data_IF_712047520369
#
_entry.id   IF_712047520369
#
_cell.length_a   1.000
_cell.length_b   1.000
_cell.length_c   1.000
_cell.angle_alpha   90.00
_cell.angle_beta   90.00
_cell.angle_gamma   90.00
#
_symmetry.space_group_name_H-M   'P 1'
#
loop_
_entity.id
_entity.type
_entity.pdbx_description
1 polymer ?
#
# COMPACT_ATOMS: atom_id res chain seq x y z
N UNK A 1 -26.50 -2.32 0.86
CA UNK A 1 -26.37 -3.30 -0.87
C UNK A 1 -25.04 -3.67 -0.53
N UNK A 2 -24.19 -5.26 0.15
CA UNK A 2 -22.87 -5.08 -0.46
C UNK A 2 -22.22 -5.82 -1.16
N UNK A 3 -20.77 -4.66 -1.50
CA UNK A 3 -20.19 -5.05 -2.79
C UNK A 3 -19.53 -6.21 -2.61
N UNK A 4 -20.20 -7.73 -3.66
CA UNK A 4 -19.48 -8.21 -3.44
C UNK A 4 -18.16 -8.19 -4.17
N UNK A 5 -17.03 -8.38 -3.43
CA UNK A 5 -15.59 -8.10 -4.13
C UNK A 5 -15.35 -9.57 -4.87
N UNK A 6 -15.62 -9.20 -6.25
CA UNK A 6 -15.02 -10.22 -7.28
C UNK A 6 -13.44 -11.01 -7.16
N UNK A 7 -13.10 -11.75 -6.04
CA UNK A 7 -11.72 -12.60 -6.21
C UNK A 7 -11.74 -12.89 -7.89
N UNK A 8 -10.79 -12.13 -8.77
CA UNK A 8 -10.82 -11.58 -9.91
C UNK A 8 -9.94 -13.24 -10.52
N UNK A 9 -10.52 -14.21 -11.16
CA UNK A 9 -9.89 -15.21 -12.07
C UNK A 9 -9.14 -14.47 -12.80
N UNK A 10 -8.02 -14.76 -13.16
CA UNK A 10 -6.72 -14.51 -13.90
C UNK A 10 -6.83 -14.30 -15.13
N UNK A 11 -7.70 -13.90 -16.54
CA UNK A 11 -8.38 -14.00 -17.33
C UNK A 11 -6.78 -13.14 -18.35
N UNK A 12 -6.37 -13.95 -19.41
CA UNK A 12 -5.66 -13.23 -20.28
C UNK A 12 -6.27 -12.09 -21.03
N UNK A 13 -5.81 -10.60 -20.83
CA UNK A 13 -6.37 -9.37 -21.69
C UNK A 13 -6.02 -8.75 -20.69
N UNK A 14 -5.34 -8.59 -19.63
CA UNK A 14 -5.16 -7.49 -18.62
C UNK A 14 -3.63 -6.65 -18.57
N UNK A 15 -4.68 -5.47 -20.57
CA UNK A 15 -3.23 -4.25 -20.07
C UNK A 15 -4.38 -3.38 -19.08
N UNK A 16 -4.28 -3.32 -18.04
CA UNK A 16 -4.61 -2.68 -17.07
C UNK A 16 -3.00 -2.36 -16.01
N UNK A 17 -2.58 -1.39 -15.75
CA UNK A 17 -2.12 -1.10 -14.72
C UNK A 17 -2.69 -1.23 -13.15
N UNK A 18 -2.71 -1.83 -12.40
CA UNK A 18 -3.05 -2.69 -11.07
C UNK A 18 -2.64 -1.14 -10.30
N UNK A 19 -4.09 -1.12 -9.66
CA UNK A 19 -3.52 -0.09 -8.41
C UNK A 19 -3.25 -0.97 -7.59
N UNK A 20 -2.06 -0.39 -6.64
CA UNK A 20 -1.75 -1.23 -5.07
C UNK A 20 -2.79 -1.90 -4.43
N UNK A 21 -2.77 -3.21 -4.45
CA UNK A 21 -3.42 -3.92 -2.96
C UNK A 21 -4.18 -3.07 -2.01
N UNK A 22 -3.75 -2.37 -1.69
CA UNK A 22 -4.07 -1.02 -0.74
C UNK A 22 -4.75 -0.04 -0.97
N UNK A 23 -6.06 -0.16 -1.14
CA UNK A 23 -7.69 0.35 -1.20
C UNK A 23 -7.90 1.60 -0.06
N UNK A 24 -6.88 2.04 0.98
CA UNK A 24 -6.98 2.75 1.86
C UNK A 24 -6.41 4.64 1.32
N UNK A 25 -7.18 5.29 1.03
CA UNK A 25 -7.02 6.52 1.02
C UNK A 25 -6.29 7.31 1.64
N UNK A 26 -4.87 8.31 1.16
CA UNK A 26 -4.40 8.88 2.31
C UNK A 26 -5.46 10.39 2.23
N UNK A 27 -5.51 10.39 3.66
CA UNK A 27 -6.32 12.38 3.90
C UNK A 27 -5.73 13.29 4.27
N UNK A 28 -4.43 12.92 3.73
CA UNK A 28 -3.31 14.50 3.48
C UNK A 28 -3.15 13.71 2.00
N UNK A 29 -4.00 15.41 1.25
CA UNK A 29 -3.59 15.51 -0.26
C UNK A 29 -2.10 15.99 -0.46
N UNK A 30 -2.09 14.63 -1.39
CA UNK A 30 -0.45 14.64 -1.98
C UNK A 30 -0.38 14.60 -3.20
N UNK A 31 0.79 13.97 -3.68
CA UNK A 31 0.98 13.37 -4.97
C UNK A 31 1.31 12.19 -4.73
N UNK A 32 0.47 10.83 -5.21
CA UNK A 32 0.68 9.23 -4.77
C UNK A 32 1.48 8.60 -5.68
N UNK A 33 3.00 8.58 -5.60
CA UNK A 33 3.85 7.47 -5.87
C UNK A 33 3.76 6.71 -6.12
N UNK A 34 3.68 5.37 -6.82
CA UNK A 34 4.21 4.12 -6.68
C UNK A 34 5.16 3.24 -7.49
N UNK A 35 6.21 2.80 -6.94
CA UNK A 35 7.24 2.03 -7.42
C UNK A 35 6.97 0.22 -6.99
N UNK A 36 6.61 -0.50 -7.96
CA UNK A 36 6.74 -1.70 -7.67
C UNK A 36 8.21 -2.27 -7.14
N UNK A 37 8.51 -2.87 -6.42
CA UNK A 37 9.92 -3.53 -6.37
C UNK A 37 10.39 -4.98 -5.77
N UNK A 38 10.77 -5.64 -6.53
CA UNK A 38 10.95 -6.96 -6.34
C UNK A 38 12.68 -7.07 -5.51
N UNK A 39 12.45 -8.17 -4.74
CA UNK A 39 13.41 -8.11 -3.34
C UNK A 39 14.77 -8.57 -3.57
N UNK A 40 14.55 -9.37 -4.85
CA UNK A 40 15.48 -10.21 -5.60
C UNK A 40 16.00 -10.12 -6.76
N UNK A 41 17.11 -10.12 -6.96
CA UNK A 41 17.81 -9.74 -8.13
C UNK A 41 17.15 -11.14 -8.89
N UNK A 42 16.86 -10.75 -10.05
CA UNK A 42 16.12 -11.80 -11.24
C UNK A 42 17.41 -12.33 -11.70
N UNK A 43 18.56 -12.20 -11.48
CA UNK A 43 19.70 -12.79 -11.57
C UNK A 43 19.60 -14.42 -11.16
N UNK A 44 18.81 -14.67 -10.11
CA UNK A 44 18.97 -16.33 -9.61
C UNK A 44 17.72 -16.73 -10.85
N UNK A 45 18.19 -17.83 -10.95
CA UNK A 45 17.17 -18.73 -12.27
C UNK A 45 16.05 -19.23 -11.68
N UNK A 46 15.92 -19.19 -9.79
CA UNK A 46 14.37 -19.49 -8.77
C UNK A 46 13.67 -18.78 -8.51
N UNK A 47 14.34 -17.90 -8.13
CA UNK A 47 12.96 -16.25 -8.20
C UNK A 47 13.28 -15.72 -9.83
N UNK A 48 13.67 -15.84 -10.54
CA UNK A 48 13.29 -15.70 -12.17
C UNK A 48 12.07 -15.78 -12.54
N UNK A 49 11.91 -16.95 -12.60
CA UNK A 49 10.61 -17.77 -12.89
C UNK A 49 8.99 -17.46 -12.03
N UNK A 50 9.35 -16.62 -11.35
CA UNK A 50 8.21 -15.70 -10.55
C UNK A 50 8.06 -14.38 -10.92
N UNK A 51 8.93 -13.68 -11.34
CA UNK A 51 8.92 -12.66 -11.98
C UNK A 51 8.92 -12.18 -13.67
N UNK A 52 9.46 -13.43 -14.33
CA UNK A 52 9.52 -14.13 -15.91
C UNK A 52 7.73 -13.63 -16.29
N UNK A 53 7.06 -12.53 -16.29
CA UNK A 53 6.39 -11.99 -16.89
C UNK A 53 6.05 -11.16 -17.74
N UNK A 54 5.71 -10.58 -18.85
CA UNK A 54 5.46 -9.72 -19.95
C UNK A 54 5.02 -8.83 -19.30
N UNK A 55 3.79 -8.61 -18.13
CA UNK A 55 3.41 -7.77 -17.32
C UNK A 55 4.88 -6.59 -16.12
N UNK A 56 5.43 -7.77 -15.82
CA UNK A 56 6.59 -7.88 -14.82
C UNK A 56 7.88 -6.50 -15.90
N UNK A 57 7.66 -7.25 -17.01
CA UNK A 57 8.57 -7.12 -17.54
C UNK A 57 8.27 -5.49 -18.52
N UNK A 58 7.40 -5.30 -18.49
CA UNK A 58 7.24 -3.78 -19.34
C UNK A 58 6.76 -2.62 -18.17
N UNK A 59 6.54 -3.34 -16.71
CA UNK A 59 6.64 -2.30 -16.00
C UNK A 59 7.41 -2.27 -15.25
N UNK A 60 8.71 -2.73 -15.43
CA UNK A 60 10.04 -2.73 -14.99
C UNK A 60 11.27 -1.79 -15.91
N UNK A 61 12.16 -0.85 -14.87
CA UNK A 61 12.71 0.54 -15.39
C UNK A 61 13.80 -0.34 -15.31
N UNK A 62 14.97 -1.66 -14.33
CA UNK A 62 15.58 -2.39 -14.35
C UNK A 62 15.32 -3.57 -14.26
N UNK A 63 14.64 -4.34 -15.26
CA UNK A 63 14.17 -5.78 -14.55
C UNK A 63 14.76 -6.81 -14.21
N UNK A 64 16.42 -6.48 -14.45
CA UNK A 64 17.46 -7.73 -13.60
C UNK A 64 17.61 -7.33 -11.97
N UNK A 65 17.60 -5.69 -11.97
CA UNK A 65 17.78 -5.42 -10.35
C UNK A 65 16.44 -5.21 -9.91
N UNK A 66 15.41 -5.51 -10.01
CA UNK A 66 14.38 -5.62 -9.17
C UNK A 66 13.24 -3.65 -9.18
N UNK A 67 14.17 -3.18 -10.02
CA UNK A 67 13.16 -1.67 -10.15
C UNK A 67 12.40 -1.47 -11.44
N UNK A 68 11.23 -1.66 -10.56
CA UNK A 68 9.78 -1.17 -11.00
C UNK A 68 9.99 0.24 -11.80
N UNK A 69 9.33 1.10 -12.92
CA UNK A 69 8.69 1.98 -13.05
C UNK A 69 7.93 2.76 -12.40
N UNK A 70 8.26 3.99 -12.40
CA UNK A 70 7.45 4.55 -10.92
C UNK A 70 6.18 5.24 -11.87
N UNK A 71 4.74 5.30 -10.82
CA UNK A 71 3.67 5.69 -11.25
C UNK A 71 3.36 6.75 -10.72
N UNK A 72 2.46 7.59 -10.88
CA UNK A 72 1.69 8.44 -10.48
C UNK A 72 0.61 8.35 -9.96
N UNK A 73 -0.39 8.64 -9.26
CA UNK A 73 -2.03 8.58 -9.50
C UNK A 73 -2.61 9.81 -9.30
N UNK A 74 -3.84 9.58 -9.88
CA UNK A 74 -4.17 11.13 -10.23
C UNK A 74 -5.70 11.05 -10.30
N UNK A 75 -6.33 11.09 -9.27
CA UNK A 75 -7.78 10.99 -9.58
C UNK A 75 -8.70 9.98 -9.74
N UNK A 76 -7.91 8.54 -9.00
CA UNK A 76 -8.09 7.17 -8.66
C UNK A 76 -7.36 6.40 -10.12
N UNK A 77 -6.86 7.43 -11.31
CA UNK A 77 -5.99 6.51 -12.35
C UNK A 77 -4.27 6.45 -11.93
N UNK A 78 -4.14 5.16 -12.61
CA UNK A 78 -2.73 5.62 -12.28
C UNK A 78 -2.35 5.33 -13.34
N UNK A 79 -0.56 5.98 -13.44
CA UNK A 79 -0.51 6.43 -15.16
C UNK A 79 1.14 6.24 -14.76
N UNK A 80 1.98 6.26 -15.89
CA UNK A 80 3.69 6.08 -15.72
C UNK A 80 3.88 7.47 -15.57
N UNK A 81 5.14 7.47 -14.96
CA UNK A 81 5.65 8.90 -14.53
C UNK A 81 6.49 9.16 -15.96
N UNK A 82 6.53 10.34 -16.67
CA UNK A 82 7.43 10.60 -17.48
C UNK A 82 8.51 10.45 -17.44
N UNK A 83 9.28 10.37 -18.47
CA UNK A 83 10.86 9.86 -18.64
C UNK A 83 11.35 11.30 -18.63
N UNK A 84 10.93 12.38 -19.02
CA UNK A 84 11.19 13.21 -19.41
C UNK A 84 11.19 14.18 -18.07
N UNK A 85 11.83 15.33 -17.40
CA UNK A 85 12.06 16.26 -16.57
C UNK A 85 10.53 16.70 -16.22
N UNK A 86 10.28 16.59 -14.88
CA UNK A 86 8.35 17.02 -15.10
C UNK A 86 8.72 17.65 -13.34
N UNK A 87 7.51 18.47 -13.22
CA UNK A 87 6.86 18.81 -11.85
C UNK A 87 5.39 18.09 -11.25
N UNK A 88 5.67 17.21 -11.66
CA UNK A 88 4.01 16.25 -11.70
C UNK A 88 4.06 15.73 -9.99
N UNK A 89 4.78 15.18 -9.66
CA UNK A 89 5.35 14.74 -8.25
C UNK A 89 5.00 15.88 -7.40
N UNK A 90 5.44 17.15 -7.57
CA UNK A 90 4.92 18.24 -6.82
C UNK A 90 3.30 18.65 -6.52
N UNK A 91 2.84 18.19 -4.88
CA UNK A 91 1.35 18.29 -4.79
C UNK A 91 1.37 19.76 -4.88
N UNK A 92 -0.08 20.04 -5.52
CA UNK A 92 -0.44 21.07 -5.33
C UNK A 92 -1.22 22.17 -4.37
N UNK A 93 -1.32 21.24 -3.17
CA UNK A 93 -1.40 21.32 -1.87
C UNK A 93 -0.31 21.43 -1.05
N UNK A 94 -0.44 22.68 0.12
CA UNK A 94 0.78 23.07 0.88
C UNK A 94 -0.08 22.66 2.39
N UNK A 95 1.00 22.67 3.24
CA UNK A 95 0.32 22.90 4.82
C UNK A 95 1.27 23.26 6.22
N UNK A 96 0.91 23.73 7.04
CA UNK A 96 1.73 24.13 7.73
C UNK A 96 2.32 22.87 8.40
N UNK A 97 3.08 22.89 9.23
CA UNK A 97 3.87 22.19 9.51
C UNK A 97 3.36 21.17 10.82
N UNK A 98 3.08 21.82 12.12
CA UNK A 98 2.09 21.56 12.89
C UNK A 98 0.75 20.79 12.53
N UNK A 99 0.00 21.15 11.96
CA UNK A 99 -1.04 20.44 11.48
C UNK A 99 -0.38 19.47 10.64
N UNK A 100 0.61 19.24 9.87
CA UNK A 100 0.54 18.18 8.80
C UNK A 100 0.86 16.90 10.11
N UNK A 101 1.68 17.40 10.76
CA UNK A 101 2.58 16.35 12.09
C UNK A 101 1.69 15.86 12.30
N UNK A 102 0.58 16.03 13.10
CA UNK A 102 -0.85 15.60 13.69
C UNK A 102 -1.43 14.69 13.09
N UNK A 103 -1.76 15.14 11.09
CA UNK A 103 -2.57 14.41 10.33
C UNK A 103 -2.32 12.77 10.15
N UNK A 104 -0.40 13.21 10.00
CA UNK A 104 0.94 11.68 9.58
C UNK A 104 0.14 10.73 10.49
N UNK A 105 0.17 11.38 11.73
CA UNK A 105 0.40 10.65 13.03
C UNK A 105 -0.87 9.88 12.92
N UNK A 106 -2.18 10.24 12.80
CA UNK A 106 -3.65 9.83 12.45
C UNK A 106 -3.47 8.92 11.61
N UNK A 107 -3.12 9.25 10.68
CA UNK A 107 -3.02 8.76 8.96
C UNK A 107 -2.13 7.13 9.31
N UNK A 108 -0.67 7.26 10.40
CA UNK A 108 -0.02 6.10 10.29
C UNK A 108 -1.08 5.33 11.52
N UNK A 109 -1.59 5.48 12.32
CA UNK A 109 -2.52 4.64 13.29
C UNK A 109 -3.36 4.29 12.27
N UNK A 110 -4.27 5.08 11.88
CA UNK A 110 -5.59 4.29 11.28
C UNK A 110 -4.85 3.25 9.93
N UNK A 111 -3.53 3.28 9.39
CA UNK A 111 -3.13 2.49 8.31
C UNK A 111 -2.69 0.97 9.29
N UNK A 112 -2.10 1.41 9.96
CA UNK A 112 -1.67 0.10 11.23
C UNK A 112 -2.89 -0.22 11.42
N UNK A 113 -4.36 0.26 11.85
CA UNK A 113 -5.18 -0.44 11.93
C UNK A 113 -5.71 -1.10 10.64
N UNK A 114 -5.92 -0.57 9.44
CA UNK A 114 -6.30 -1.10 8.33
C UNK A 114 -5.18 -2.53 8.02
N UNK A 115 -3.82 -2.64 8.28
CA UNK A 115 -3.38 -3.22 7.62
C UNK A 115 -3.84 -4.45 8.86
N UNK A 116 -3.89 -4.58 9.99
CA UNK A 116 -4.00 -5.34 11.01
C UNK A 116 -5.63 -6.55 10.88
N UNK A 117 -6.64 -5.39 9.86
CA UNK A 117 -8.09 -5.80 9.72
C UNK A 117 -7.44 -6.72 8.37
N UNK A 118 -6.95 -6.73 7.75
CA UNK A 118 -6.11 -7.39 6.50
C UNK A 118 -5.78 -8.83 7.39
N UNK A 119 -5.51 -9.07 7.94
CA UNK A 119 -4.20 -9.97 8.76
C UNK A 119 -5.15 -11.47 8.75
N UNK A 120 -4.34 -12.10 8.46
CA UNK A 120 -4.52 -13.52 8.21
C UNK A 120 -5.10 -14.15 9.16
N UNK A 121 -6.11 -14.83 9.17
CA UNK A 121 -7.02 -15.83 9.80
C UNK A 121 -6.45 -16.69 11.15
N UNK A 122 -6.41 -16.46 12.01
CA UNK A 122 -5.96 -17.49 13.39
C UNK A 122 -7.17 -18.93 13.42
N UNK A 123 -7.22 -19.74 12.42
CA UNK A 123 -8.43 -20.59 12.55
C UNK A 123 -7.15 -21.37 12.49
N UNK A 124 -6.00 -21.70 12.06
CA UNK A 124 -4.84 -22.60 11.99
C UNK A 124 -3.80 -22.54 13.21
N UNK A 125 -3.83 -22.08 13.96
CA UNK A 125 -3.20 -21.43 14.70
C UNK A 125 -3.42 -22.56 16.45
N UNK A 126 -2.35 -23.26 17.26
CA UNK A 126 -2.53 -23.51 17.95
C UNK A 126 -3.07 -22.62 19.21
N UNK A 127 -4.24 -23.24 20.66
CA UNK A 127 -4.48 -22.16 21.30
C UNK A 127 -4.25 -21.49 21.69
N UNK A 128 -3.03 -21.55 22.47
CA UNK A 128 -1.85 -20.50 22.77
C UNK A 128 -1.06 -19.29 22.10
N UNK A 129 -0.87 -19.70 20.90
CA UNK A 129 -0.40 -18.77 19.94
C UNK A 129 -1.68 -17.70 19.86
N UNK A 130 -2.82 -18.70 19.25
CA UNK A 130 -4.27 -17.75 18.98
C UNK A 130 -4.49 -17.16 19.90
N UNK A 131 -4.52 -17.66 21.21
CA UNK A 131 -4.98 -16.42 22.15
C UNK A 131 -3.94 -15.35 22.18
N UNK A 132 -2.42 -15.35 22.48
CA UNK A 132 -1.36 -14.29 22.44
C UNK A 132 -1.83 -13.50 21.55
N UNK A 133 -1.77 -13.86 20.09
CA UNK A 133 -1.86 -13.03 19.33
C UNK A 133 -2.96 -12.13 19.03
N UNK A 134 -4.21 -12.79 19.26
CA UNK A 134 -5.59 -12.05 19.85
C UNK A 134 -5.73 -11.08 20.57
N UNK A 135 -5.10 -11.11 21.29
CA UNK A 135 -4.86 -10.30 22.55
C UNK A 135 -3.80 -8.99 22.54
N UNK A 136 -2.57 -9.54 21.50
CA UNK A 136 -2.13 -8.38 20.85
C UNK A 136 -2.12 -7.53 20.18
N UNK A 137 -3.53 -8.18 18.89
CA UNK A 137 -4.29 -7.85 17.98
C UNK A 137 -5.75 -6.50 18.66
N UNK A 138 -6.01 -7.06 20.01
CA UNK A 138 -7.07 -6.18 20.24
C UNK A 138 -5.82 -4.73 20.89
N UNK A 139 -5.47 -5.04 21.47
CA UNK A 139 -4.27 -4.10 22.54
C UNK A 139 -3.90 -3.06 21.60
N UNK A 140 -3.32 -3.67 19.96
CA UNK A 140 -3.21 -2.82 19.46
C UNK A 140 -4.09 -1.61 18.83
N UNK A 141 -5.20 -2.62 18.40
CA UNK A 141 -6.28 -1.28 18.28
C UNK A 141 -6.91 -0.74 18.91
N UNK A 142 -6.91 -0.93 19.97
CA UNK A 142 -7.74 -0.06 21.58
C UNK A 142 -6.25 0.75 21.70
N UNK A 143 -5.13 0.43 21.76
CA UNK A 143 -4.12 1.91 21.56
C UNK A 143 -4.16 2.87 20.49
N UNK A 144 -4.21 2.66 19.54
CA UNK A 144 -4.59 3.17 18.58
C UNK A 144 -5.66 4.46 18.51
N UNK A 145 -6.73 3.59 18.53
CA UNK A 145 -7.75 4.01 18.76
C UNK A 145 -7.61 5.59 19.71
N UNK A 146 -7.22 5.18 21.19
CA UNK A 146 -7.49 6.07 22.14
C UNK A 146 -6.30 7.02 21.74
N UNK A 147 -4.97 6.68 21.01
CA UNK A 147 -3.90 7.57 20.74
C UNK A 147 -4.89 8.97 19.55
N UNK A 148 -5.46 8.06 19.08
CA UNK A 148 -6.15 9.06 17.42
C UNK A 148 -6.64 10.03 18.29
N UNK A 149 -7.99 9.42 19.41
CA UNK A 149 -8.82 10.34 20.31
C UNK A 149 -8.05 11.94 20.82
N UNK A 150 -6.85 11.01 21.38
CA UNK A 150 -5.94 12.60 21.93
C UNK A 150 -5.43 13.40 20.78
N UNK A 151 -5.31 12.80 19.98
CA UNK A 151 -4.44 13.55 18.54
C UNK A 151 -5.76 14.44 18.25
N UNK A 152 -6.61 13.90 17.77
CA UNK A 152 -8.06 15.00 17.29
C UNK A 152 -8.74 16.14 18.66
N UNK A 153 -8.18 15.56 19.77
CA UNK A 153 -8.57 16.41 20.52
C UNK A 153 -7.69 17.90 20.78
N UNK A 154 -6.32 18.09 20.51
CA UNK A 154 -5.60 18.35 20.33
C UNK A 154 -5.03 19.30 19.14
N UNK A 155 -5.80 18.92 17.90
CA UNK A 155 -5.56 19.09 16.33
C UNK A 155 -6.92 20.66 16.15
#
# INVERSE_FOLDING_TARGET
MPEQQQLGRFTSGRNRVMVPLLKKRSIIKGTEIYQPMFRYRTSDSKTRKFYDAQYVRENSMVWDEGIGKIFIQDNDKLREYPVSPSKEYVPNASYELEELLSKILIQTLEWQSYIDSLAPSLRNLPPQEKRSLFHQRMWVKKFNRELIRVLLDKA
#
